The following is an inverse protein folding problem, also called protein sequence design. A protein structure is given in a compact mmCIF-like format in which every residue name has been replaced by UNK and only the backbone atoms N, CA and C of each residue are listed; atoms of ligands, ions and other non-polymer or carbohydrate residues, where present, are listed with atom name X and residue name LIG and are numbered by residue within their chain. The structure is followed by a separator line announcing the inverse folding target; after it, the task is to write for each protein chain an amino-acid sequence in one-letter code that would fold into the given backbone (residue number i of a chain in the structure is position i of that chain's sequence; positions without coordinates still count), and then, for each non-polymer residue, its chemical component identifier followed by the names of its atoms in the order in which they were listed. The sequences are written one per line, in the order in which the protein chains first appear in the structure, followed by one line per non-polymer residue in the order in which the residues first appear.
data_IF_368766909280
#
_entry.id   IF_368766909280
#
_cell.length_a   1.000
_cell.length_b   1.000
_cell.length_c   1.000
_cell.angle_alpha   90.00
_cell.angle_beta   90.00
_cell.angle_gamma   90.00
#
_symmetry.space_group_name_H-M   'P 1'
#
loop_
_entity.id
_entity.type
_entity.pdbx_description
1 polymer ?
#
# COMPACT_ATOMS: atom_id res chain seq x y z
N UNK A 1 -27.82 33.68 10.70
CA UNK A 1 -27.58 32.98 11.45
C UNK A 1 -27.94 31.44 10.40
N UNK A 2 -26.59 30.79 10.52
CA UNK A 2 -26.90 29.13 10.71
C UNK A 2 -24.81 28.73 10.15
N UNK A 3 -24.99 28.10 10.75
CA UNK A 3 -23.99 26.87 11.89
C UNK A 3 -22.76 26.91 10.50
N UNK A 4 -21.26 26.85 11.01
CA UNK A 4 -20.47 26.06 10.59
C UNK A 4 -20.38 24.61 10.25
N UNK A 5 -19.69 24.25 9.25
CA UNK A 5 -18.55 22.71 9.06
C UNK A 5 -17.92 22.85 7.82
N UNK A 6 -16.51 23.37 8.01
CA UNK A 6 -15.36 22.53 7.02
C UNK A 6 -14.82 22.87 7.29
N UNK A 7 -13.54 22.32 8.22
CA UNK A 7 -12.46 23.01 8.36
C UNK A 7 -11.14 21.23 8.89
N UNK A 8 -11.19 20.68 8.37
CA UNK A 8 -10.90 19.00 8.43
C UNK A 8 -10.71 17.56 7.28
N UNK A 9 -11.11 17.40 6.54
CA UNK A 9 -10.99 16.81 5.49
C UNK A 9 -9.31 17.07 4.91
N UNK A 10 -9.03 17.99 4.37
CA UNK A 10 -7.77 18.24 3.65
C UNK A 10 -6.51 17.82 4.27
N UNK A 11 -6.68 17.82 5.23
CA UNK A 11 -5.48 17.56 6.45
C UNK A 11 -5.29 15.98 6.63
N UNK A 12 -5.82 15.17 6.60
CA UNK A 12 -6.28 13.91 6.82
C UNK A 12 -5.75 12.94 6.10
N UNK A 13 -6.28 13.38 4.36
CA UNK A 13 -6.27 12.92 3.24
C UNK A 13 -4.19 12.90 2.83
N UNK A 14 -3.84 14.14 3.39
CA UNK A 14 -2.60 14.52 3.37
C UNK A 14 -1.78 13.47 4.21
N UNK A 15 -1.81 12.95 5.39
CA UNK A 15 -1.26 12.35 6.60
C UNK A 15 -1.30 10.77 6.02
N UNK A 16 -2.67 10.38 5.61
CA UNK A 16 -2.61 8.84 5.09
C UNK A 16 -1.79 8.48 3.65
N UNK A 17 -1.65 9.83 2.83
CA UNK A 17 -1.18 9.12 1.68
C UNK A 17 0.65 9.43 2.04
N UNK A 18 0.90 10.33 2.89
CA UNK A 18 2.21 10.28 3.51
C UNK A 18 2.55 9.14 3.49
N UNK A 19 1.74 8.76 4.69
CA UNK A 19 1.85 6.99 5.74
C UNK A 19 2.20 5.90 4.30
N UNK A 20 0.83 6.08 2.96
CA UNK A 20 0.71 5.23 2.56
C UNK A 20 2.23 4.95 1.58
N UNK A 21 2.69 6.39 1.56
CA UNK A 21 4.04 6.57 0.36
C UNK A 21 5.24 6.12 0.89
N UNK A 22 5.90 6.27 2.64
CA UNK A 22 6.50 5.47 3.38
C UNK A 22 6.11 4.40 3.18
N UNK A 23 4.93 3.92 3.52
CA UNK A 23 4.55 2.26 3.11
C UNK A 23 5.70 1.50 1.91
N UNK A 24 5.06 2.26 0.90
CA UNK A 24 5.47 1.41 -0.59
C UNK A 24 7.39 2.06 -0.60
N UNK A 25 7.92 3.12 -0.27
CA UNK A 25 8.99 3.22 -0.06
C UNK A 25 9.98 2.28 0.90
N UNK A 26 9.27 1.74 1.97
CA UNK A 26 9.94 0.62 2.79
C UNK A 26 9.81 -0.51 2.00
N UNK A 27 8.67 -0.80 1.27
CA UNK A 27 9.02 -1.94 0.73
C UNK A 27 9.34 -2.00 -0.74
N UNK A 28 9.55 -1.08 -1.21
CA UNK A 28 10.86 -0.77 -2.43
C UNK A 28 12.46 -0.70 -1.82
N UNK A 29 12.35 0.03 -0.73
CA UNK A 29 14.60 -0.58 -0.30
C UNK A 29 14.06 -1.70 0.24
N UNK A 30 13.25 -2.54 1.03
CA UNK A 30 13.52 -4.29 1.19
C UNK A 30 13.43 -4.71 0.11
N UNK A 31 13.17 -4.29 -1.16
CA UNK A 31 13.26 -5.15 -2.21
C UNK A 31 14.48 -4.82 -2.82
N UNK A 32 14.87 -3.63 -3.01
CA UNK A 32 16.60 -3.38 -3.87
C UNK A 32 17.62 -3.68 -2.76
N UNK A 33 16.97 -4.23 -1.24
CA UNK A 33 18.24 -4.85 -0.25
C UNK A 33 18.47 -6.25 -0.68
N UNK A 34 17.42 -7.00 -1.35
CA UNK A 34 17.61 -8.28 -2.04
C UNK A 34 15.85 -8.97 -1.34
N UNK A 35 15.30 -8.49 -0.49
CA UNK A 35 14.11 -9.08 -0.17
C UNK A 35 13.15 -9.30 -0.77
N UNK A 36 12.91 -10.89 -1.06
CA UNK A 36 11.55 -11.24 -1.66
C UNK A 36 10.21 -11.10 -0.96
N UNK A 37 9.13 -11.10 -1.90
CA UNK A 37 8.12 -10.98 -0.91
C UNK A 37 7.30 -11.85 0.12
N UNK A 38 7.74 -12.77 0.39
CA UNK A 38 7.31 -13.62 1.37
C UNK A 38 8.06 -13.00 2.32
N UNK A 39 9.61 -12.99 2.88
CA UNK A 39 9.92 -11.54 3.76
C UNK A 39 9.62 -10.41 3.80
N UNK A 40 9.29 -9.81 2.99
CA UNK A 40 8.43 -8.05 3.07
C UNK A 40 6.97 -8.63 3.61
N UNK A 41 6.58 -9.32 3.18
CA UNK A 41 5.23 -9.53 3.68
C UNK A 41 4.84 -9.88 5.26
N UNK A 42 5.66 -10.97 5.53
CA UNK A 42 5.81 -11.07 6.87
C UNK A 42 6.15 -9.80 8.29
N UNK A 43 7.55 -9.78 7.43
CA UNK A 43 8.39 -8.30 8.20
C UNK A 43 7.70 -7.18 8.34
N UNK A 44 7.50 -6.35 6.85
CA UNK A 44 6.42 -5.07 6.69
C UNK A 44 4.93 -5.30 6.49
N UNK A 45 4.71 -6.08 5.67
CA UNK A 45 3.32 -5.73 5.41
C UNK A 45 2.23 -6.21 6.32
N UNK A 46 2.08 -7.64 7.04
CA UNK A 46 1.08 -8.33 7.63
C UNK A 46 1.58 -7.33 9.08
N UNK A 47 2.24 -6.74 9.23
CA UNK A 47 2.53 -5.73 10.92
C UNK A 47 1.47 -4.68 10.64
N UNK A 48 1.80 -3.82 9.66
CA UNK A 48 1.91 -2.53 9.37
C UNK A 48 0.15 -2.47 9.15
N UNK A 49 -0.50 -0.72 9.75
CA UNK A 49 -1.69 -0.64 10.32
C UNK A 49 -2.40 -0.19 8.78
N UNK A 50 -1.98 -0.01 7.36
CA UNK A 50 -2.69 0.25 6.64
C UNK A 50 -2.84 -1.03 5.80
N UNK A 51 -2.34 -2.08 5.85
CA UNK A 51 -2.51 -3.34 5.40
C UNK A 51 -3.58 -4.09 5.68
N UNK A 52 -4.95 -4.36 4.95
CA UNK A 52 -5.98 -4.70 5.10
C UNK A 52 -5.93 -6.48 4.47
N UNK A 53 -6.00 -7.48 5.23
CA UNK A 53 -6.11 -8.87 5.17
C UNK A 53 -5.01 -9.61 4.23
N UNK A 54 -5.63 -10.48 3.50
CA UNK A 54 -4.09 -10.96 2.93
C UNK A 54 -3.94 -11.10 1.53
N UNK A 55 -2.36 -11.56 0.86
CA UNK A 55 -2.48 -10.96 -0.42
C UNK A 55 -3.00 -11.68 -1.64
N UNK A 56 -3.76 -11.36 -2.36
CA UNK A 56 -4.56 -11.59 -3.64
C UNK A 56 -4.07 -11.92 -4.71
N UNK A 57 -3.49 -12.94 -5.31
CA UNK A 57 -3.20 -13.55 -6.39
C UNK A 57 -3.95 -12.76 -7.72
N UNK A 58 -3.35 -11.76 -8.52
CA UNK A 58 -3.94 -12.14 -9.72
C UNK A 58 -3.31 -11.95 -11.25
N UNK A 59 -3.92 -11.60 -12.08
CA UNK A 59 -3.23 -11.84 -13.26
C UNK A 59 -3.28 -10.11 -13.87
N UNK A 60 -2.61 -9.60 -14.37
CA UNK A 60 -2.66 -8.15 -14.50
C UNK A 60 -3.02 -8.02 -16.32
N UNK A 61 -2.85 -6.84 -17.08
CA UNK A 61 -3.19 -6.92 -18.83
C UNK A 61 -2.12 -7.47 -18.90
N UNK A 62 -0.57 -7.69 -19.07
CA UNK A 62 0.81 -8.11 -19.44
C UNK A 62 0.18 -9.72 -19.13
N UNK A 63 -1.06 -10.43 -18.63
CA UNK A 63 -0.99 -11.61 -18.69
C UNK A 63 0.08 -12.29 -17.19
N UNK A 64 0.76 -11.66 -16.41
CA UNK A 64 1.91 -11.47 -15.85
C UNK A 64 1.12 -12.23 -14.37
N UNK A 65 1.43 -12.91 -13.11
CA UNK A 65 0.84 -13.36 -12.50
C UNK A 65 1.53 -11.78 -10.86
N UNK A 66 0.44 -11.00 -10.49
CA UNK A 66 0.88 -10.07 -9.67
C UNK A 66 0.29 -10.45 -8.49
N UNK A 67 0.32 -10.24 -7.08
CA UNK A 67 -0.11 -9.95 -6.05
C UNK A 67 -0.48 -8.54 -5.39
N UNK A 68 -1.95 -8.56 -5.21
CA UNK A 68 -2.47 -7.42 -4.85
C UNK A 68 -3.02 -7.12 -3.30
N UNK A 69 -2.50 -6.63 -2.66
CA UNK A 69 -2.75 -5.75 -0.84
C UNK A 69 -4.04 -5.04 -0.79
N UNK A 70 -4.74 -5.27 -0.02
CA UNK A 70 -5.55 -4.27 -0.19
C UNK A 70 -5.13 -3.16 1.52
N UNK A 71 -5.18 -1.64 0.90
CA UNK A 71 -4.97 -0.79 2.11
C UNK A 71 -6.32 -0.12 2.76
N UNK A 72 -6.47 -0.10 3.90
CA UNK A 72 -7.13 0.71 4.58
C UNK A 72 -7.56 1.96 3.96
N UNK A 73 -6.87 2.57 2.82
CA UNK A 73 -6.98 4.18 2.38
C UNK A 73 -7.87 3.60 1.11
N UNK A 74 -8.13 2.18 0.86
CA UNK A 74 -9.03 1.43 -0.48
C UNK A 74 -8.39 1.28 -1.61
N UNK A 75 -7.08 1.91 -1.86
CA UNK A 75 -6.59 1.65 -2.51
C UNK A 75 -5.72 0.58 -1.94
N UNK A 76 -4.83 0.08 -3.49
CA UNK A 76 -3.84 -1.32 -3.70
C UNK A 76 -2.42 -0.81 -3.58
N UNK A 77 -1.90 -1.95 -2.92
CA UNK A 77 -1.01 -1.90 -3.02
C UNK A 77 -0.30 -3.29 -3.86
N UNK A 78 0.50 -3.04 -5.00
CA UNK A 78 0.15 -4.38 -6.23
C UNK A 78 2.17 -4.47 -5.90
N UNK A 79 2.36 -5.89 -6.00
CA UNK A 79 3.69 -6.61 -5.85
C UNK A 79 3.78 -7.10 -7.57
N UNK A 80 4.51 -6.60 -8.23
CA UNK A 80 4.58 -7.38 -9.85
C UNK A 80 5.91 -7.26 -10.24
N UNK A 81 6.35 -8.53 -10.68
CA UNK A 81 8.12 -8.17 -10.86
C UNK A 81 9.17 -8.29 -10.66
N UNK A 82 8.62 -8.28 -8.92
CA UNK A 82 9.90 -7.56 -8.02
C UNK A 82 9.68 -6.07 -7.76
N UNK A 83 9.05 -5.57 -7.75
CA UNK A 83 8.24 -3.83 -7.58
C UNK A 83 7.30 -4.04 -6.65
N UNK A 84 7.08 -2.68 -5.98
CA UNK A 84 5.61 -2.26 -5.56
C UNK A 84 5.33 -0.86 -6.18
N UNK A 85 4.34 -0.98 -6.47
CA UNK A 85 3.44 0.05 -6.76
C UNK A 85 1.83 0.25 -6.27
N UNK A 86 1.41 1.60 -6.11
CA UNK A 86 0.34 2.08 -5.31
C UNK A 86 -0.67 1.89 -6.79
N UNK A 87 -1.73 1.06 -6.93
CA UNK A 87 -2.85 1.05 -7.59
C UNK A 87 -4.50 2.12 -6.59
#
# INVERSE_FOLDING_TARGET
MNKATSCGEHSKDRIVKDKQDNLLQTCVSATSGGADFPTIWHDILKKHPLVVGLPIQRINDDNEPVLEIRLATGQWLVFDSKRFSIR
#
